data_IF_231556218892
#
_entry.id   IF_231556218892
#
_cell.length_a   1.000
_cell.length_b   1.000
_cell.length_c   1.000
_cell.angle_alpha   90.00
_cell.angle_beta   90.00
_cell.angle_gamma   90.00
#
_symmetry.space_group_name_H-M   'P 1'
#
loop_
_entity.id
_entity.type
_entity.pdbx_description
1 polymer ?
#
# COMPACT_ATOMS: atom_id res chain seq x y z
N UNK A 1 3.57 -4.89 14.71
CA UNK A 1 3.26 -6.55 15.24
C UNK A 1 1.87 -6.73 15.94
N UNK A 2 1.94 -5.87 17.48
CA UNK A 2 1.22 -5.99 17.87
C UNK A 2 -0.17 -5.59 18.25
N UNK A 3 -0.32 -4.58 17.37
CA UNK A 3 -1.91 -4.10 17.11
C UNK A 3 -2.43 -5.32 15.79
N UNK A 4 -1.62 -5.63 14.76
CA UNK A 4 -1.92 -6.68 13.86
C UNK A 4 -2.55 -7.87 14.66
N UNK A 5 -1.83 -8.30 15.86
CA UNK A 5 -1.89 -9.58 16.37
C UNK A 5 -3.22 -9.14 17.06
N UNK A 6 -3.11 -8.13 17.57
CA UNK A 6 -4.87 -8.12 18.23
C UNK A 6 -5.59 -7.77 17.32
N UNK A 7 -6.11 -6.98 16.29
CA UNK A 7 -6.84 -7.25 15.42
C UNK A 7 -7.49 -8.23 14.86
N UNK A 8 -6.51 -9.40 14.79
CA UNK A 8 -6.41 -10.85 14.24
C UNK A 8 -7.30 -11.59 14.87
N UNK A 9 -6.17 -11.45 16.63
CA UNK A 9 -7.54 -12.12 17.34
C UNK A 9 -8.51 -11.79 17.65
N UNK A 10 -8.86 -10.31 18.06
CA UNK A 10 -10.32 -10.51 18.07
C UNK A 10 -11.60 -10.79 16.42
N UNK A 11 -10.72 -10.28 15.58
CA UNK A 11 -11.52 -10.95 14.21
C UNK A 11 -11.73 -12.43 14.44
N UNK A 12 -10.82 -13.02 14.73
CA UNK A 12 -10.86 -14.92 14.96
C UNK A 12 -12.46 -15.09 15.98
N UNK A 13 -12.11 -13.84 17.11
CA UNK A 13 -13.07 -14.33 18.36
C UNK A 13 -14.35 -14.01 17.44
N UNK A 14 -14.47 -12.73 17.28
CA UNK A 14 -15.78 -12.25 17.30
C UNK A 14 -16.07 -13.65 15.92
N UNK A 15 -15.63 -14.24 14.65
CA UNK A 15 -16.34 -15.22 14.12
C UNK A 15 -16.09 -16.18 14.42
N UNK A 16 -15.52 -16.92 15.74
CA UNK A 16 -15.56 -17.63 16.73
C UNK A 16 -17.24 -17.45 17.02
N UNK A 17 -17.29 -16.57 17.89
CA UNK A 17 -18.84 -16.26 18.64
C UNK A 17 -20.09 -16.38 17.50
N UNK A 18 -19.61 -15.91 16.61
CA UNK A 18 -20.89 -16.02 15.61
C UNK A 18 -21.10 -17.28 14.81
N UNK A 19 -20.08 -18.04 14.73
CA UNK A 19 -20.28 -19.28 14.25
C UNK A 19 -20.74 -20.24 15.24
N UNK A 20 -20.34 -20.35 16.74
CA UNK A 20 -21.26 -20.45 17.34
C UNK A 20 -23.09 -20.45 17.73
N UNK A 21 -22.65 -18.88 17.75
CA UNK A 21 -24.31 -18.59 17.57
C UNK A 21 -25.25 -19.56 15.99
N UNK A 22 -24.27 -19.30 15.09
CA UNK A 22 -25.14 -20.27 13.96
C UNK A 22 -25.52 -21.48 14.04
N UNK A 23 -24.65 -22.36 14.80
CA UNK A 23 -24.31 -23.59 14.83
C UNK A 23 -25.53 -24.07 16.33
N UNK A 24 -24.99 -23.08 16.97
CA UNK A 24 -26.72 -23.10 18.33
C UNK A 24 -27.87 -23.22 17.17
N UNK A 25 -28.06 -22.24 16.68
CA UNK A 25 -29.42 -22.55 15.68
C UNK A 25 -29.77 -23.30 14.59
N UNK A 26 -28.90 -23.92 14.61
CA UNK A 26 -29.08 -25.40 13.89
C UNK A 26 -28.17 -24.96 12.17
N UNK A 27 -27.56 -24.27 11.96
CA UNK A 27 -27.33 -23.80 10.84
C UNK A 27 -25.64 -24.03 10.48
N UNK A 28 -25.76 -25.23 9.53
CA UNK A 28 -24.50 -25.76 8.95
C UNK A 28 -23.49 -25.47 7.83
N UNK A 29 -22.62 -25.31 7.24
CA UNK A 29 -21.71 -24.86 6.23
C UNK A 29 -22.47 -25.50 4.79
N UNK A 30 -22.84 -26.86 5.19
CA UNK A 30 -23.81 -27.38 4.25
C UNK A 30 -25.08 -27.15 4.30
N UNK A 31 -26.02 -26.76 5.17
CA UNK A 31 -26.88 -26.09 5.29
C UNK A 31 -27.09 -24.71 4.69
N UNK A 32 -26.36 -23.85 5.19
CA UNK A 32 -25.79 -22.50 4.47
C UNK A 32 -25.19 -22.41 3.20
N UNK A 33 -25.04 -23.51 2.37
CA UNK A 33 -24.20 -23.69 1.32
C UNK A 33 -25.36 -23.90 0.20
N UNK A 34 -26.42 -24.78 1.07
CA UNK A 34 -26.80 -25.63 0.01
C UNK A 34 -28.36 -24.74 0.11
N UNK A 35 -28.89 -23.95 1.11
CA UNK A 35 -30.01 -23.09 1.23
C UNK A 35 -29.78 -21.48 0.32
N UNK A 36 -28.32 -21.06 0.34
CA UNK A 36 -27.99 -20.41 -0.11
C UNK A 36 -26.88 -20.23 -1.48
N UNK A 37 -26.74 -21.34 -1.89
CA UNK A 37 -26.17 -21.97 -2.86
C UNK A 37 -26.80 -20.67 -4.11
N UNK A 38 -27.47 -20.40 -4.49
CA UNK A 38 -28.15 -19.52 -5.50
C UNK A 38 -27.47 -18.13 -5.49
N UNK A 39 -27.75 -17.80 -4.32
CA UNK A 39 -27.01 -16.72 -3.55
C UNK A 39 -25.70 -16.01 -3.64
N UNK A 40 -25.04 -17.36 -3.79
CA UNK A 40 -23.26 -17.29 -3.75
C UNK A 40 -23.05 -16.93 -5.07
N UNK A 41 -24.01 -17.94 -5.96
CA UNK A 41 -23.52 -17.73 -7.38
C UNK A 41 -23.58 -16.46 -7.93
N UNK A 42 -24.84 -15.77 -7.73
CA UNK A 42 -25.28 -14.71 -7.94
C UNK A 42 -24.44 -13.28 -7.63
N UNK A 43 -23.76 -13.74 -5.99
CA UNK A 43 -22.63 -12.65 -5.71
C UNK A 43 -21.22 -12.96 -6.48
N UNK A 44 -21.27 -13.82 -6.76
CA UNK A 44 -20.07 -14.44 -7.79
C UNK A 44 -20.25 -14.13 -8.83
N UNK A 45 -21.03 -14.48 -9.46
CA UNK A 45 -21.60 -13.53 -10.97
C UNK A 45 -21.01 -12.25 -10.86
N UNK A 46 -21.95 -11.73 -10.04
CA UNK A 46 -22.14 -10.23 -9.73
C UNK A 46 -20.64 -9.54 -9.16
N UNK A 47 -19.92 -10.53 -8.89
CA UNK A 47 -18.17 -10.13 -8.12
C UNK A 47 -17.51 -10.34 -9.93
N UNK A 48 -18.03 -10.75 -10.57
CA UNK A 48 -16.86 -11.31 -12.03
C UNK A 48 -16.93 -9.42 -12.68
N UNK A 49 -18.07 -8.87 -13.35
CA UNK A 49 -18.01 -7.58 -13.78
C UNK A 49 -17.69 -6.30 -12.89
N UNK A 50 -17.45 -6.52 -11.45
CA UNK A 50 -16.87 -5.96 -10.36
C UNK A 50 -15.11 -5.67 -10.95
N UNK A 51 -14.18 -7.52 -11.02
CA UNK A 51 -13.22 -7.60 -11.14
C UNK A 51 -12.53 -7.20 -12.24
N UNK A 52 -13.81 -7.69 -13.22
CA UNK A 52 -13.42 -7.11 -14.85
C UNK A 52 -13.06 -5.93 -15.19
N UNK A 53 -14.24 -4.68 -14.73
CA UNK A 53 -14.48 -3.40 -14.64
C UNK A 53 -12.95 -3.05 -13.90
N UNK A 54 -12.52 -3.19 -12.70
CA UNK A 54 -11.32 -3.27 -12.52
C UNK A 54 -10.20 -3.43 -13.25
N UNK A 55 -10.02 -4.52 -14.05
CA UNK A 55 -9.09 -4.74 -14.41
C UNK A 55 -9.01 -4.36 -15.98
N UNK A 56 -10.38 -3.73 -16.48
CA UNK A 56 -10.59 -2.58 -17.64
C UNK A 56 -9.82 -1.35 -17.01
N UNK A 57 -10.63 -0.96 -15.68
CA UNK A 57 -10.06 0.79 -15.41
C UNK A 57 -8.12 0.47 -15.05
N UNK A 58 -7.16 -0.71 -14.71
CA UNK A 58 -6.08 -0.75 -14.88
C UNK A 58 -5.64 -0.39 -16.21
N UNK A 59 -6.05 -1.42 -17.20
CA UNK A 59 -5.80 -1.56 -18.57
C UNK A 59 -5.62 -0.40 -19.18
N UNK A 60 -6.69 0.40 -19.22
CA UNK A 60 -6.75 1.54 -19.91
C UNK A 60 -6.70 2.62 -19.11
N UNK A 61 -6.26 2.74 -18.07
CA UNK A 61 -5.66 3.92 -17.25
C UNK A 61 -6.50 4.50 -16.83
N UNK A 62 -7.38 4.63 -17.07
CA UNK A 62 -8.74 5.16 -16.12
C UNK A 62 -9.01 4.84 -14.75
N UNK A 63 -7.90 4.79 -14.37
CA UNK A 63 -7.68 5.48 -12.46
C UNK A 63 -7.93 6.56 -12.08
N UNK A 64 -7.38 7.45 -13.46
CA UNK A 64 -7.95 8.75 -12.97
C UNK A 64 -9.42 8.97 -12.93
N UNK A 65 -10.27 8.35 -12.90
CA UNK A 65 -11.62 8.27 -13.05
C UNK A 65 -12.32 7.79 -11.69
N UNK A 66 -11.40 7.37 -10.48
CA UNK A 66 -11.94 6.34 -9.33
C UNK A 66 -12.02 8.01 -8.55
N UNK A 67 -11.07 8.61 -8.63
CA UNK A 67 -11.08 10.27 -7.28
C UNK A 67 -12.07 11.21 -8.16
N UNK A 68 -12.91 11.01 -9.13
CA UNK A 68 -13.84 12.04 -9.58
C UNK A 68 -15.20 10.97 -9.06
N UNK A 69 -15.53 10.01 -8.95
CA UNK A 69 -16.68 9.19 -7.69
C UNK A 69 -16.40 8.99 -6.41
N UNK A 70 -15.34 8.79 -5.83
CA UNK A 70 -15.14 8.61 -4.91
C UNK A 70 -13.82 9.82 -4.19
N UNK A 71 -14.39 10.21 -2.77
CA UNK A 71 -13.33 11.22 -2.53
C UNK A 71 -11.67 10.94 -2.68
N UNK A 72 -11.18 11.45 -2.43
CA UNK A 72 -9.32 10.86 -2.55
C UNK A 72 -8.90 10.24 -1.47
N UNK A 73 -9.44 11.54 -0.62
CA UNK A 73 -9.06 11.09 1.03
C UNK A 73 -9.65 9.46 1.56
N UNK A 74 -11.06 8.98 1.13
CA UNK A 74 -11.21 7.82 1.60
C UNK A 74 -10.68 6.78 0.41
N UNK A 75 -10.13 7.00 -0.77
CA UNK A 75 -8.89 6.25 -1.54
C UNK A 75 -7.98 5.80 -0.70
N UNK A 76 -7.07 6.59 -0.33
CA UNK A 76 -6.10 6.53 0.11
C UNK A 76 -6.10 5.77 1.42
N UNK A 77 -6.66 6.01 2.69
CA UNK A 77 -7.51 5.25 3.60
C UNK A 77 -7.76 3.73 3.13
N UNK A 78 -8.16 3.77 2.42
CA UNK A 78 -8.93 2.25 1.99
C UNK A 78 -7.86 1.66 1.47
N UNK A 79 -6.74 1.85 0.80
CA UNK A 79 -5.41 1.45 -0.03
C UNK A 79 -4.43 1.15 1.27
N UNK A 80 -4.91 2.29 2.13
CA UNK A 80 -3.72 2.57 3.02
C UNK A 80 -4.34 1.35 4.05
N UNK A 81 -5.21 0.64 4.46
CA UNK A 81 -5.34 -0.27 5.30
C UNK A 81 -5.82 -1.82 4.57
N UNK A 82 -5.88 -1.72 3.33
CA UNK A 82 -6.69 -2.99 2.44
C UNK A 82 -6.05 -4.12 3.06
N UNK A 83 -4.69 -4.29 2.77
CA UNK A 83 -4.44 -5.34 3.05
C UNK A 83 -4.34 -5.92 4.60
N UNK A 84 -4.39 -4.97 5.59
CA UNK A 84 -4.66 -5.49 6.75
C UNK A 84 -6.06 -5.96 7.32
N UNK A 85 -7.36 -5.22 6.81
CA UNK A 85 -8.47 -5.28 6.58
C UNK A 85 -8.94 -6.85 6.00
N UNK A 86 -7.98 -7.40 4.42
CA UNK A 86 -8.07 -8.38 4.36
C UNK A 86 -7.61 -9.75 5.14
N UNK A 87 -6.74 -9.69 5.61
CA UNK A 87 -5.80 -10.49 7.53
C UNK A 87 -7.01 -10.71 8.28
N UNK A 88 -7.62 -9.58 8.49
CA UNK A 88 -8.65 -9.40 9.60
C UNK A 88 -9.79 -10.40 8.81
N UNK A 89 -10.63 -9.97 7.81
CA UNK A 89 -11.40 -10.61 7.40
C UNK A 89 -10.99 -12.77 7.03
N UNK A 90 -10.32 -13.14 6.84
CA UNK A 90 -9.33 -14.38 6.45
C UNK A 90 -9.21 -14.74 8.34
N UNK A 91 -8.82 -14.26 8.76
CA UNK A 91 -8.83 -14.54 10.62
C UNK A 91 -10.58 -14.92 11.36
N UNK A 92 -10.94 -13.76 10.55
CA UNK A 92 -12.77 -13.99 11.07
C UNK A 92 -13.45 -14.76 10.30
N UNK A 93 -13.36 -15.53 9.11
CA UNK A 93 -13.49 -16.53 8.36
C UNK A 93 -12.88 -17.44 8.87
N UNK A 94 -11.44 -17.53 9.21
CA UNK A 94 -11.03 -19.15 9.77
C UNK A 94 -11.80 -19.27 11.65
N UNK A 95 -12.33 -18.47 12.27
CA UNK A 95 -12.82 -18.79 13.38
C UNK A 95 -14.05 -18.94 12.95
N UNK A 96 -14.84 -18.37 12.79
CA UNK A 96 -16.15 -18.42 11.90
C UNK A 96 -16.16 -20.00 11.73
N UNK A 97 -15.62 -20.75 10.91
CA UNK A 97 -15.46 -21.79 10.13
C UNK A 97 -15.21 -23.21 11.04
N UNK A 98 -14.44 -23.13 11.93
CA UNK A 98 -13.84 -23.66 12.48
C UNK A 98 -15.01 -23.99 13.99
N UNK A 99 -15.48 -22.95 14.43
CA UNK A 99 -16.37 -22.76 15.70
C UNK A 99 -17.81 -24.10 15.18
N UNK A 100 -18.34 -22.79 13.98
CA UNK A 100 -19.38 -23.82 13.62
C UNK A 100 -19.69 -25.65 12.58
N UNK A 101 -18.28 -25.22 12.54
CA UNK A 101 -18.33 -27.14 12.42
C UNK A 101 -17.87 -27.81 13.21
N UNK A 102 -17.25 -27.55 15.17
CA UNK A 102 -17.26 -28.08 15.66
C UNK A 102 -18.41 -28.63 16.52
N UNK A 103 -19.60 -27.95 16.62
CA UNK A 103 -20.89 -28.36 16.62
C UNK A 103 -20.97 -29.35 16.48
N UNK A 104 -20.85 -30.06 15.64
CA UNK A 104 -22.08 -31.18 13.95
C UNK A 104 -21.23 -32.92 14.99
N UNK A 105 -22.09 -33.74 14.55
CA UNK A 105 -21.36 -35.02 15.11
C UNK A 105 -20.83 -35.50 13.36
N UNK A 106 -19.45 -35.31 13.67
CA UNK A 106 -18.72 -34.92 12.29
C UNK A 106 -18.33 -36.80 11.62
N UNK A 107 -18.84 -36.38 10.24
CA UNK A 107 -18.29 -37.47 9.24
C UNK A 107 -16.55 -37.77 9.10
N UNK A 108 -15.97 -38.52 8.94
CA UNK A 108 -14.76 -38.49 8.39
C UNK A 108 -14.48 -37.38 7.18
N UNK A 109 -15.48 -37.50 6.35
CA UNK A 109 -14.94 -36.50 5.11
C UNK A 109 -15.30 -34.88 5.47
N UNK A 110 -16.09 -34.70 6.52
CA UNK A 110 -16.81 -33.54 6.81
C UNK A 110 -15.13 -32.90 7.31
N UNK A 111 -14.61 -33.62 8.54
CA UNK A 111 -13.47 -33.26 9.20
C UNK A 111 -12.32 -32.88 7.69
N UNK A 112 -12.30 -33.49 7.22
CA UNK A 112 -10.84 -33.49 6.07
C UNK A 112 -11.12 -32.41 5.03
N UNK A 113 -12.23 -31.94 4.75
CA UNK A 113 -12.68 -31.15 3.99
C UNK A 113 -12.38 -29.75 4.94
N UNK A 114 -13.07 -29.39 5.88
CA UNK A 114 -12.82 -28.85 7.22
C UNK A 114 -11.48 -28.18 6.99
N UNK A 115 -10.52 -29.12 7.17
CA UNK A 115 -9.42 -29.21 7.50
C UNK A 115 -8.51 -28.73 6.16
N UNK A 116 -9.21 -29.16 5.24
CA UNK A 116 -8.41 -28.70 3.77
C UNK A 116 -8.70 -27.11 3.78
N UNK A 117 -9.87 -26.59 3.87
CA UNK A 117 -10.57 -25.29 4.04
C UNK A 117 -9.60 -24.30 4.74
N UNK A 118 -9.53 -24.90 5.88
CA UNK A 118 -8.71 -24.21 7.25
C UNK A 118 -7.25 -24.23 6.98
N UNK A 119 -6.49 -25.35 6.31
CA UNK A 119 -5.15 -25.11 5.48
C UNK A 119 -4.81 -24.03 4.73
N UNK A 120 -5.88 -24.21 3.27
CA UNK A 120 -5.94 -23.07 2.81
C UNK A 120 -6.11 -22.10 3.13
N UNK A 121 -7.14 -21.17 3.97
CA UNK A 121 -6.80 -20.17 4.27
C UNK A 121 -5.46 -19.72 5.61
N UNK A 122 -5.28 -20.27 6.08
CA UNK A 122 -4.22 -20.38 7.03
C UNK A 122 -2.79 -20.26 6.30
N UNK A 123 -2.69 -20.92 4.78
CA UNK A 123 -1.58 -20.87 4.09
C UNK A 123 -1.70 -19.44 3.67
N UNK A 124 -2.77 -18.80 3.27
CA UNK A 124 -2.90 -17.70 2.43
C UNK A 124 -2.80 -16.41 3.48
N UNK A 125 -3.36 -16.80 4.71
CA UNK A 125 -3.01 -16.08 5.39
C UNK A 125 -1.46 -15.37 5.87
N UNK A 126 -0.86 -16.59 5.85
CA UNK A 126 0.64 -16.69 6.31
C UNK A 126 1.54 -16.27 5.27
N UNK A 127 0.97 -16.13 3.84
CA UNK A 127 1.66 -15.33 2.76
C UNK A 127 1.51 -14.08 2.92
N UNK A 128 0.34 -14.05 3.40
CA UNK A 128 -0.01 -12.29 3.71
C UNK A 128 0.62 -11.70 4.73
N UNK A 129 0.68 -12.25 5.93
CA UNK A 129 1.58 -12.02 7.25
C UNK A 129 3.17 -11.79 6.61
N UNK A 130 3.80 -12.81 5.91
CA UNK A 130 4.89 -12.41 5.66
C UNK A 130 5.20 -11.01 4.88
N UNK A 131 4.12 -10.83 3.71
CA UNK A 131 4.46 -9.87 3.62
C UNK A 131 4.26 -8.23 3.95
N UNK A 132 3.01 -8.64 4.98
CA UNK A 132 2.70 -7.70 6.35
C UNK A 132 4.01 -7.16 6.74
N UNK A 133 5.31 -8.02 7.18
CA UNK A 133 6.13 -7.98 7.89
C UNK A 133 7.02 -6.53 7.64
N UNK A 134 7.22 -5.43 8.55
CA UNK A 134 8.14 -4.50 8.51
C UNK A 134 9.88 -5.07 7.97
N UNK A 135 10.40 -4.11 6.97
CA UNK A 135 11.62 -4.66 6.09
C UNK A 135 12.34 -4.07 7.53
N UNK A 136 12.33 -3.39 8.25
CA UNK A 136 13.42 -2.36 9.29
C UNK A 136 14.44 -3.31 9.04
N UNK A 137 14.61 -4.04 9.63
CA UNK A 137 15.70 -5.45 10.26
C UNK A 137 16.23 -5.69 8.92
N UNK A 138 15.80 -5.80 7.30
CA UNK A 138 16.71 -5.88 6.76
C UNK A 138 17.10 -4.60 5.86
N UNK A 139 17.46 -3.30 6.32
CA UNK A 139 17.71 -2.18 5.68
C UNK A 139 19.22 -2.01 5.75
N UNK A 140 20.31 -2.41 4.98
CA UNK A 140 21.44 -2.07 5.65
C UNK A 140 21.99 -1.02 6.04
N UNK A 141 23.15 -0.84 5.73
CA UNK A 141 23.67 0.57 6.64
C UNK A 141 23.23 1.42 5.33
N UNK A 142 23.55 2.42 5.55
CA UNK A 142 23.03 4.18 5.20
C UNK A 142 23.81 4.12 3.86
N UNK A 143 23.32 4.57 2.64
CA UNK A 143 24.33 4.79 1.18
C UNK A 143 24.04 6.01 1.07
N UNK A 144 24.92 7.21 0.86
CA UNK A 144 24.66 8.66 -0.11
C UNK A 144 25.50 8.69 -1.43
N UNK A 145 24.90 8.65 -2.10
CA UNK A 145 25.22 9.03 -3.65
C UNK A 145 24.89 10.04 -3.77
N UNK A 146 26.13 10.96 -4.67
CA UNK A 146 25.65 12.74 -4.51
C UNK A 146 24.29 13.27 -4.20
N UNK A 147 24.27 13.52 -2.26
CA UNK A 147 23.70 14.11 -1.99
C UNK A 147 21.80 12.69 -1.90
N UNK A 148 22.51 11.85 -2.74
CA UNK A 148 20.45 11.34 -2.66
C UNK A 148 21.03 9.66 -1.33
N UNK A 149 20.12 9.71 -0.46
CA UNK A 149 19.83 8.66 0.37
C UNK A 149 19.50 7.54 -0.47
N UNK A 150 20.26 6.14 -0.75
CA UNK A 150 20.55 5.49 -1.73
C UNK A 150 19.55 4.39 -0.69
N UNK A 151 18.08 3.42 -1.68
CA UNK A 151 17.97 2.26 -0.85
C UNK A 151 18.23 1.28 -0.81
N UNK A 152 18.30 0.37 0.40
CA UNK A 152 18.98 -0.42 0.20
C UNK A 152 18.22 -2.15 0.33
N UNK A 153 17.23 -1.78 0.00
CA UNK A 153 16.32 -2.92 0.04
C UNK A 153 15.14 -2.69 -1.30
N UNK A 154 14.66 -4.01 -2.41
CA UNK A 154 13.50 -3.40 -3.00
C UNK A 154 12.35 -2.67 -2.26
N UNK A 155 11.80 -2.81 -1.24
CA UNK A 155 10.88 -2.21 -1.01
C UNK A 155 10.56 -0.62 -0.40
N UNK A 156 12.16 -0.33 -0.05
CA UNK A 156 12.35 1.34 0.55
C UNK A 156 12.62 2.29 -0.35
N UNK A 157 12.38 2.53 -1.67
CA UNK A 157 12.27 3.57 -2.42
C UNK A 157 11.45 4.74 -1.89
N UNK A 158 10.56 4.63 -1.19
CA UNK A 158 9.78 5.87 -0.61
C UNK A 158 10.87 6.48 0.50
N UNK A 159 11.09 5.67 1.84
CA UNK A 159 11.61 5.82 2.59
C UNK A 159 13.09 6.95 2.14
N UNK A 160 13.57 6.10 1.46
CA UNK A 160 15.03 6.73 1.10
C UNK A 160 14.70 8.17 0.23
N UNK A 161 13.62 8.36 -0.26
CA UNK A 161 13.25 9.43 -0.98
C UNK A 161 12.98 10.70 0.34
N UNK A 162 11.67 10.65 1.01
CA UNK A 162 11.34 10.87 2.20
C UNK A 162 12.75 11.54 3.45
N UNK A 163 13.67 10.60 3.11
CA UNK A 163 14.63 10.80 3.62
C UNK A 163 15.83 12.24 3.60
N UNK A 164 15.79 12.04 1.93
CA UNK A 164 16.37 12.82 1.22
C UNK A 164 15.95 14.27 1.09
N UNK A 165 14.33 14.63 0.77
CA UNK A 165 14.13 15.47 1.36
C UNK A 165 13.73 16.33 2.11
N UNK A 166 13.80 15.44 3.58
CA UNK A 166 14.07 15.68 4.86
C UNK A 166 15.72 16.30 4.82
N UNK A 167 16.72 16.08 4.30
CA UNK A 167 17.61 15.99 4.29
C UNK A 167 17.80 17.70 3.67
N UNK A 168 17.37 17.54 2.37
CA UNK A 168 17.83 18.71 1.30
C UNK A 168 17.34 20.18 1.77
N UNK A 169 16.46 20.19 2.32
CA UNK A 169 15.40 21.44 3.10
C UNK A 169 15.80 20.88 4.46
N UNK A 170 16.51 20.98 4.87
CA UNK A 170 17.57 21.04 6.27
C UNK A 170 16.49 20.39 7.72
N UNK A 171 15.41 20.14 7.77
CA UNK A 171 14.45 19.81 8.66
C UNK A 171 15.01 18.31 9.24
N UNK A 172 15.65 17.41 8.70
CA UNK A 172 16.42 16.93 9.44
C UNK A 172 17.44 16.01 8.77
N UNK A 173 18.85 16.70 8.89
CA UNK A 173 19.95 16.75 7.94
C UNK A 173 20.68 15.22 8.10
N UNK A 174 20.36 15.30 9.23
CA UNK A 174 21.00 13.23 9.47
C UNK A 174 20.38 12.16 9.30
N UNK A 175 19.30 12.44 9.19
CA UNK A 175 18.27 11.35 9.13
C UNK A 175 18.65 9.98 8.23
N UNK A 176 18.25 9.04 8.40
CA UNK A 176 18.72 7.81 7.51
C UNK A 176 17.70 6.85 6.99
N UNK A 177 17.81 6.09 6.48
CA UNK A 177 16.63 5.41 5.40
C UNK A 177 15.69 4.22 6.53
N UNK A 178 16.67 4.15 7.50
CA UNK A 178 16.06 3.18 8.77
C UNK A 178 15.15 3.64 9.69
N UNK A 179 15.49 5.05 9.95
CA UNK A 179 14.86 5.74 10.55
C UNK A 179 13.25 6.20 9.84
N UNK A 180 13.36 6.59 8.50
CA UNK A 180 12.03 6.78 7.82
C UNK A 180 11.35 5.50 7.59
N UNK A 181 11.95 4.20 7.46
CA UNK A 181 11.47 3.11 7.24
C UNK A 181 10.44 2.54 8.29
N UNK A 182 11.40 3.46 9.82
CA UNK A 182 10.01 3.38 10.99
C UNK A 182 9.24 3.68 10.94
N UNK A 183 9.50 5.42 10.49
CA UNK A 183 7.98 5.78 10.16
C UNK A 183 6.95 5.55 9.50
N UNK A 184 7.50 4.96 8.22
CA UNK A 184 6.55 4.76 7.50
C UNK A 184 6.05 3.36 7.62
N UNK A 185 6.53 2.58 8.68
CA UNK A 185 5.87 1.27 8.89
C UNK A 185 6.73 0.71 7.37
N UNK A 186 6.96 0.53 6.43
CA UNK A 186 7.33 0.00 5.28
C UNK A 186 7.61 -1.59 5.59
N UNK A 187 6.63 -2.11 4.41
CA UNK A 187 6.54 -3.81 4.73
C UNK A 187 6.83 -3.95 3.09
N UNK A 188 6.88 -5.43 2.79
CA UNK A 188 7.27 -6.08 1.42
C UNK A 188 6.55 -5.81 0.61
N UNK A 189 5.16 -5.02 0.36
CA UNK A 189 4.72 -4.35 -0.07
C UNK A 189 4.98 -3.66 -0.41
N UNK A 190 6.14 -2.39 0.53
CA UNK A 190 6.98 -1.01 -0.24
C UNK A 190 5.77 -0.15 1.17
N UNK A 191 5.92 0.46 0.38
CA UNK A 191 5.20 1.62 1.63
C UNK A 191 3.60 2.63 0.63
N UNK A 192 2.52 2.89 1.50
CA UNK A 192 1.32 3.14 1.21
C UNK A 192 1.44 4.90 1.57
N UNK A 193 0.44 5.44 0.34
CA UNK A 193 0.67 6.73 0.24
C UNK A 193 0.23 7.63 1.53
N UNK A 194 -0.46 6.76 2.33
CA UNK A 194 -1.39 7.13 3.84
C UNK A 194 -0.05 7.11 4.65
N UNK A 195 1.05 6.25 4.72
CA UNK A 195 2.50 6.38 5.19
C UNK A 195 3.17 7.27 5.09
N UNK A 196 3.38 7.54 3.99
CA UNK A 196 4.13 8.94 3.29
C UNK A 196 4.01 9.99 3.79
N UNK A 197 2.45 10.14 3.80
CA UNK A 197 2.38 11.31 4.10
C UNK A 197 1.80 11.17 5.90
N UNK A 198 1.82 10.54 6.89
CA UNK A 198 2.09 10.18 8.06
C UNK A 198 3.67 10.47 8.53
N UNK A 199 4.32 9.73 7.95
CA UNK A 199 5.72 9.59 8.25
C UNK A 199 6.30 11.69 8.13
N UNK A 200 6.13 12.58 6.75
CA UNK A 200 6.02 13.16 6.40
C UNK A 200 6.02 14.22 7.43
N UNK A 201 4.72 14.33 8.05
CA UNK A 201 4.12 15.35 8.89
C UNK A 201 4.65 15.30 10.17
N UNK A 202 5.14 13.83 10.65
CA UNK A 202 6.06 13.25 11.95
C UNK A 202 7.53 13.89 11.71
N UNK A 203 7.78 14.35 10.41
CA UNK A 203 9.30 15.25 10.05
C UNK A 203 9.29 16.63 9.70
N UNK A 204 8.05 16.89 10.04
CA UNK A 204 7.58 18.35 10.20
C UNK A 204 7.83 19.55 8.84
N UNK A 205 7.38 18.14 7.73
CA UNK A 205 7.50 18.33 6.14
C UNK A 205 6.20 18.84 5.98
N UNK A 206 5.36 19.38 6.56
CA UNK A 206 3.91 19.88 6.03
C UNK A 206 3.71 18.92 4.82
N UNK A 207 3.41 17.65 4.41
CA UNK A 207 3.03 17.23 3.36
C UNK A 207 1.37 17.24 3.05
N UNK A 208 1.74 18.02 1.79
CA UNK A 208 0.21 17.99 0.89
C UNK A 208 -0.05 17.16 -0.45
N UNK A 209 -0.65 16.18 -0.43
CA UNK A 209 -1.10 15.23 -1.51
C UNK A 209 -2.08 15.78 -2.20
N UNK A 210 -1.24 15.86 -3.40
CA UNK A 210 -2.29 16.90 -5.16
C UNK A 210 -2.12 15.56 -6.02
N UNK A 211 -2.81 15.20 -7.11
CA UNK A 211 -3.18 14.18 -7.46
C UNK A 211 -3.80 14.80 -9.34
N UNK A 212 -3.60 14.34 -9.79
CA UNK A 212 -4.70 15.10 -11.26
C UNK A 212 -3.48 16.07 -11.68
N UNK A 213 -1.98 16.15 -11.29
CA UNK A 213 -1.30 16.99 -11.73
C UNK A 213 -1.03 17.28 -13.16
N UNK A 214 -0.51 18.25 -13.57
CA UNK A 214 0.46 18.58 -15.24
C UNK A 214 1.79 18.78 -14.79
N UNK A 215 2.82 18.81 -15.41
CA UNK A 215 4.12 19.36 -15.52
C UNK A 215 4.19 21.00 -15.37
N UNK A 216 3.07 21.54 -15.74
CA UNK A 216 2.56 22.60 -15.79
C UNK A 216 2.32 23.06 -14.36
N UNK A 217 1.30 22.21 -13.88
CA UNK A 217 1.06 22.82 -12.49
C UNK A 217 2.15 22.28 -11.30
N UNK A 218 2.94 21.30 -11.95
CA UNK A 218 4.50 21.46 -10.85
C UNK A 218 5.51 22.14 -10.72
N UNK A 219 5.20 23.06 -12.10
CA UNK A 219 6.22 24.31 -12.40
C UNK A 219 5.56 25.39 -11.74
N UNK A 220 4.21 25.70 -11.32
CA UNK A 220 3.87 26.77 -11.05
C UNK A 220 3.94 26.74 -9.31
N UNK A 221 3.90 25.27 -8.71
CA UNK A 221 3.69 24.85 -7.59
C UNK A 221 5.57 25.54 -6.96
N UNK A 222 6.20 25.04 -7.71
CA UNK A 222 7.88 24.99 -7.64
C UNK A 222 8.00 24.82 -5.93
N UNK A 223 7.48 23.31 -5.70
CA UNK A 223 8.07 22.91 -4.72
C UNK A 223 8.57 21.73 -4.41
N UNK A 224 9.41 21.38 -3.52
CA UNK A 224 9.71 19.59 -3.56
C UNK A 224 9.12 18.81 -3.10
N UNK A 225 9.08 18.23 -3.24
CA UNK A 225 7.72 16.89 -3.51
C UNK A 225 8.14 15.33 -3.35
N UNK A 226 7.84 14.35 -2.88
CA UNK A 226 7.69 12.76 -3.00
C UNK A 226 6.88 12.67 -4.22
N UNK A 227 7.66 12.01 -5.54
CA UNK A 227 6.86 11.97 -6.87
C UNK A 227 6.92 10.19 -6.65
N UNK A 228 5.71 9.98 -7.23
CA UNK A 228 5.37 8.22 -7.81
C UNK A 228 5.64 8.29 -9.02
N UNK A 229 6.27 7.38 -9.61
CA UNK A 229 6.63 7.33 -10.84
C UNK A 229 6.57 5.78 -11.17
N UNK A 230 6.77 5.50 -13.12
CA UNK A 230 6.65 4.39 -13.74
C UNK A 230 8.12 4.41 -13.87
N UNK A 231 8.78 3.98 -13.07
CA UNK A 231 10.38 3.14 -13.22
C UNK A 231 10.91 2.01 -14.49
N UNK A 232 11.78 1.93 -15.05
CA UNK A 232 12.54 1.42 -15.80
C UNK A 232 13.10 0.32 -14.82
N UNK A 233 13.64 -0.99 -14.95
CA UNK A 233 14.82 -1.72 -14.77
C UNK A 233 16.15 -1.51 -14.92
N UNK A 234 17.40 -1.27 -14.37
CA UNK A 234 18.60 -0.53 -14.61
C UNK A 234 19.15 -1.32 -16.16
N UNK A 235 18.81 -2.55 -16.53
CA UNK A 235 19.30 -2.74 -17.62
C UNK A 235 18.34 -2.38 -18.99
N UNK A 236 17.47 -1.36 -18.47
CA UNK A 236 16.04 -1.26 -19.79
C UNK A 236 15.07 -1.64 -20.53
N UNK A 237 15.60 -2.89 -20.03
CA UNK A 237 15.11 -4.49 -20.58
C UNK A 237 14.00 -4.99 -19.35
N UNK A 238 12.79 -5.05 -19.80
CA UNK A 238 11.25 -5.49 -18.63
C UNK A 238 10.26 -4.41 -18.23
N UNK A 239 9.58 -4.33 -17.42
CA UNK A 239 7.90 -3.48 -17.58
C UNK A 239 8.89 -3.15 -16.47
N UNK A 240 8.13 -2.16 -16.52
CA UNK A 240 8.01 -0.87 -16.14
C UNK A 240 7.29 -0.93 -14.75
N UNK A 241 7.88 -0.54 -13.65
CA UNK A 241 7.45 -0.39 -11.91
C UNK A 241 6.63 0.38 -11.56
N UNK A 242 6.08 0.54 -10.34
CA UNK A 242 5.99 1.83 -9.56
C UNK A 242 7.01 1.84 -8.14
N UNK A 243 7.49 3.17 -8.42
CA UNK A 243 8.55 3.77 -7.82
C UNK A 243 8.32 5.17 -7.17
N UNK A 244 8.91 5.47 -6.18
CA UNK A 244 9.02 6.80 -5.40
C UNK A 244 10.58 7.40 -5.45
N UNK A 245 10.34 8.99 -6.07
CA UNK A 245 11.83 9.69 -6.18
C UNK A 245 11.38 10.69 -5.47
N UNK A 246 12.34 11.81 -5.03
CA UNK A 246 12.45 13.15 -4.59
C UNK A 246 12.33 13.98 -5.69
N UNK A 247 11.52 15.57 -5.72
CA UNK A 247 11.63 16.05 -6.98
C UNK A 247 12.70 17.24 -6.16
N UNK A 248 13.85 17.85 -6.22
CA UNK A 248 14.46 18.75 -6.03
C UNK A 248 14.50 20.02 -6.59
N UNK A 249 14.16 20.04 -7.95
CA UNK A 249 14.15 21.56 -8.53
C UNK A 249 13.51 21.12 -9.63
N UNK A 250 13.19 22.18 -10.45
CA UNK A 250 12.40 22.44 -12.10
C UNK A 250 13.27 24.01 -12.44
N UNK A 251 13.91 23.59 -13.00
CA UNK A 251 14.22 24.81 -14.21
C UNK A 251 13.18 24.82 -15.58
N UNK A 252 12.52 25.94 -15.86
CA UNK A 252 11.50 26.25 -16.73
C UNK A 252 12.27 26.86 -18.31
N UNK A 253 13.26 27.39 -17.79
CA UNK A 253 13.70 27.90 -18.92
C UNK A 253 14.46 27.03 -19.62
N UNK A 254 15.49 25.69 -19.44
CA UNK A 254 15.44 24.80 -19.85
C UNK A 254 14.55 23.38 -19.91
N UNK A 255 13.58 23.39 -19.71
CA UNK A 255 12.59 22.48 -19.35
C UNK A 255 13.09 20.91 -18.89
N UNK A 256 14.00 21.77 -17.63
CA UNK A 256 14.54 20.14 -17.34
C UNK A 256 13.83 20.43 -16.02
N UNK A 257 13.92 18.98 -14.90
CA UNK A 257 13.35 18.52 -13.93
C UNK A 257 14.49 17.53 -13.13
N UNK A 258 14.96 18.30 -11.90
CA UNK A 258 16.18 17.88 -10.91
C UNK A 258 15.59 16.44 -9.89
N UNK A 259 15.47 15.01 -10.24
CA UNK A 259 15.02 14.51 -9.39
C UNK A 259 16.14 13.75 -8.91
N UNK A 260 15.94 13.21 -7.24
CA UNK A 260 16.82 12.55 -6.74
C UNK A 260 15.95 11.07 -6.94
N UNK A 261 16.37 10.02 -7.17
CA UNK A 261 16.22 8.60 -7.65
C UNK A 261 17.05 7.78 -6.57
N UNK A 262 16.15 6.97 -5.81
CA UNK A 262 16.96 6.33 -4.40
C UNK A 262 17.78 5.28 -5.06
N UNK A 263 16.90 4.87 -6.69
CA UNK A 263 18.03 3.04 -6.81
C UNK A 263 19.55 4.28 -7.50
N UNK A 264 19.33 5.34 -8.26
CA UNK A 264 20.31 5.77 -9.38
C UNK A 264 20.97 6.72 -8.67
N UNK A 265 20.97 7.56 -7.60
CA UNK A 265 21.20 9.10 -7.41
C UNK A 265 20.73 10.15 -8.13
N UNK A 266 21.37 11.16 -8.09
CA UNK A 266 20.52 12.17 -8.50
C UNK A 266 20.40 12.33 -10.60
N UNK A 267 19.25 12.35 -10.77
CA UNK A 267 18.65 12.71 -12.54
C UNK A 267 18.38 13.74 -12.66
N UNK A 268 18.41 13.95 -14.10
CA UNK A 268 18.15 15.65 -14.97
C UNK A 268 16.89 14.63 -15.79
N UNK A 269 15.87 15.21 -16.26
CA UNK A 269 14.64 14.86 -16.98
C UNK A 269 14.34 15.86 -18.19
N UNK A 270 13.80 15.35 -19.22
CA UNK A 270 13.12 16.47 -20.05
C UNK A 270 11.97 16.72 -19.47
N UNK A 271 11.34 17.91 -20.11
CA UNK A 271 9.63 17.89 -19.39
C UNK A 271 9.24 16.41 -20.20
N UNK A 272 9.35 16.22 -21.63
CA UNK A 272 8.62 15.44 -22.30
C UNK A 272 8.76 13.77 -21.64
N UNK A 273 9.81 13.77 -20.98
CA UNK A 273 10.77 12.68 -20.30
C UNK A 273 9.99 12.42 -19.39
N UNK A 274 9.83 13.18 -18.56
CA UNK A 274 8.89 13.41 -16.78
C UNK A 274 7.30 13.04 -17.27
N UNK A 275 6.85 13.60 -18.65
CA UNK A 275 5.82 13.75 -18.78
C UNK A 275 5.10 12.22 -18.95
N UNK A 276 6.09 11.49 -19.37
CA UNK A 276 5.53 9.69 -19.62
C UNK A 276 6.11 9.06 -18.17
N UNK A 277 6.91 9.75 -17.56
CA UNK A 277 7.76 8.81 -16.15
C UNK A 277 6.53 8.95 -14.69
N UNK A 278 6.01 10.14 -15.32
CA UNK A 278 5.18 10.77 -13.44
C UNK A 278 3.92 9.82 -13.53
N UNK A 279 3.25 10.06 -12.48
CA UNK A 279 2.18 9.28 -12.14
C UNK A 279 0.98 10.45 -12.11
N UNK A 280 1.39 11.97 -12.17
CA UNK A 280 0.83 13.03 -12.19
C UNK A 280 0.38 12.64 -10.57
N UNK A 281 0.80 12.20 -9.27
CA UNK A 281 0.78 12.66 -8.14
C UNK A 281 1.75 12.85 -7.19
N UNK A 282 1.83 13.46 -6.36
CA UNK A 282 2.84 14.50 -5.90
C UNK A 282 2.63 14.60 -4.06
N UNK A 283 3.00 14.26 -3.33
CA UNK A 283 3.25 15.08 -1.94
C UNK A 283 4.27 16.00 -1.86
N UNK A 284 3.72 17.22 -1.89
CA UNK A 284 4.74 18.24 -1.69
C UNK A 284 5.45 18.71 -0.20
N UNK A 285 6.19 19.07 0.08
CA UNK A 285 6.76 19.80 1.18
C UNK A 285 6.24 21.07 1.31
N UNK A 286 5.56 21.47 2.20
CA UNK A 286 5.32 23.06 2.74
C UNK A 286 6.05 23.80 4.26
N UNK A 287 6.99 23.98 3.77
CA UNK A 287 7.98 25.20 4.48
C UNK A 287 7.82 25.85 5.02
N UNK A 288 6.44 26.96 4.38
CA UNK A 288 5.67 28.09 5.21
C UNK A 288 5.05 28.05 6.41
N UNK A 289 4.40 26.75 6.17
CA UNK A 289 3.43 26.46 7.72
C UNK A 289 4.47 26.60 9.10
N UNK A 290 5.52 26.13 8.95
CA UNK A 290 6.46 26.29 10.10
C UNK A 290 7.38 27.68 10.71
N UNK A 291 6.39 28.88 10.17
CA UNK A 291 6.90 29.88 10.55
C UNK A 291 5.34 30.49 11.16
N UNK A 292 4.54 29.74 10.99
CA UNK A 292 3.31 30.62 11.76
C UNK A 292 2.82 29.94 13.32
N UNK A 293 3.48 29.07 13.68
CA UNK A 293 3.43 28.20 14.67
C UNK A 293 4.48 28.47 15.73
#
# INVERSE_FOLDING_TARGET
>A
MTITVLVCALAFACGAMLGKNLAAIGITSDNALKNHQRSLVWLLIALMPVLGILVILDKFHLASVLPKIFPPMLLIYLAGYFNEIILGMGCFFLGLLLVMELSEKRSRQKVVQLLVALGAIAFALSILLFFLQPVQAMVAKPKLVNGVIIQTTPYTCAPSSIATLSRVTKKHPIITEREVVALTRTNRFGTTTLSEIRAMEKLELNPEYRHNLTVEDLISLNKPALLHVKEKPKSGKGVRFSHAVALLSINPQKRLILIANPLYGMQIKTFEEFAQYWFGEAILVDLEQARIS
#
